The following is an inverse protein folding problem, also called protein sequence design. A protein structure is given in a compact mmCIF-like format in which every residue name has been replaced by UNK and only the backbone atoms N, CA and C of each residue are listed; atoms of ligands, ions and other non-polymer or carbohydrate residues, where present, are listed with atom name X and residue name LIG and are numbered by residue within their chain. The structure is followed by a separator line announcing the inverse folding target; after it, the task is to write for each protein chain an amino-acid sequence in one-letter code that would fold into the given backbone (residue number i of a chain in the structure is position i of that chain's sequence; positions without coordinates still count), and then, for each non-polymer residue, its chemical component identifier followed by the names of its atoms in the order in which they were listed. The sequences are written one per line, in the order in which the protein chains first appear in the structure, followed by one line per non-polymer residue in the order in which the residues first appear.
data_IF_436784186302
#
_entry.id   IF_436784186302
#
_cell.length_a   1.000
_cell.length_b   1.000
_cell.length_c   1.000
_cell.angle_alpha   90.00
_cell.angle_beta   90.00
_cell.angle_gamma   90.00
#
_symmetry.space_group_name_H-M   'P 1'
#
loop_
_entity.id
_entity.type
_entity.pdbx_description
1 polymer ?
#
# COMPACT_ATOMS: atom_id res chain seq x y z
N UNK A 1 19.73 -35.62 -30.36
CA UNK A 1 18.09 -36.96 -30.59
C UNK A 1 17.51 -36.86 -29.69
N UNK A 2 16.85 -36.13 -28.39
CA UNK A 2 15.48 -36.10 -28.77
C UNK A 2 14.16 -37.48 -28.19
N UNK A 3 13.45 -37.03 -27.48
CA UNK A 3 12.67 -35.90 -26.69
C UNK A 3 11.81 -35.95 -25.00
N UNK A 4 12.06 -35.36 -24.81
CA UNK A 4 10.83 -35.29 -23.45
C UNK A 4 9.48 -36.05 -23.80
N UNK A 5 9.36 -36.23 -22.46
CA UNK A 5 7.81 -36.83 -21.75
C UNK A 5 7.37 -36.48 -20.85
N UNK A 6 6.48 -35.12 -20.71
CA UNK A 6 5.76 -34.88 -19.95
C UNK A 6 4.03 -35.52 -20.23
N UNK A 7 3.49 -35.73 -19.03
CA UNK A 7 2.08 -36.44 -19.21
C UNK A 7 1.36 -34.74 -19.38
N UNK A 8 0.31 -35.00 -20.47
CA UNK A 8 -0.74 -33.49 -20.77
C UNK A 8 -1.90 -34.08 -19.73
N UNK A 9 -2.25 -33.17 -19.04
CA UNK A 9 -4.00 -33.25 -18.30
C UNK A 9 -4.97 -32.12 -19.05
N UNK A 10 -6.07 -32.76 -19.36
CA UNK A 10 -6.83 -32.56 -20.11
C UNK A 10 -8.07 -31.92 -18.87
N UNK A 11 -8.31 -30.70 -18.34
CA UNK A 11 -9.62 -30.76 -17.58
C UNK A 11 -10.43 -29.14 -17.80
N UNK A 12 -11.59 -29.14 -17.40
CA UNK A 12 -12.02 -28.28 -18.12
C UNK A 12 -11.76 -26.78 -17.57
N UNK A 13 -11.83 -25.96 -18.06
CA UNK A 13 -12.02 -24.09 -18.05
C UNK A 13 -13.12 -24.09 -16.96
N UNK A 14 -12.76 -23.56 -15.96
CA UNK A 14 -13.41 -22.83 -14.93
C UNK A 14 -13.58 -22.03 -15.59
N UNK A 15 -14.45 -20.75 -15.54
CA UNK A 15 -14.19 -18.99 -16.01
C UNK A 15 -13.68 -18.61 -14.37
N UNK A 16 -12.20 -18.26 -13.98
CA UNK A 16 -12.30 -17.43 -13.16
C UNK A 16 -12.74 -16.02 -13.12
N UNK A 17 -13.33 -15.52 -12.18
CA UNK A 17 -14.33 -14.35 -12.24
C UNK A 17 -13.20 -13.45 -11.73
N UNK A 18 -12.36 -12.88 -12.76
CA UNK A 18 -11.86 -11.71 -12.15
C UNK A 18 -12.36 -10.10 -10.85
N UNK A 19 -11.99 -10.68 -9.62
CA UNK A 19 -12.37 -9.09 -9.10
C UNK A 19 -11.27 -8.48 -9.05
N UNK A 20 -11.23 -7.77 -10.87
CA UNK A 20 -10.61 -7.09 -10.79
C UNK A 20 -11.02 -5.83 -10.21
N UNK A 21 -10.66 -4.98 -9.29
CA UNK A 21 -10.05 -3.38 -9.25
C UNK A 21 -10.57 -2.43 -10.57
N UNK A 22 -10.94 -3.22 -11.53
CA UNK A 22 -11.11 -2.12 -12.50
C UNK A 22 -12.74 -2.00 -12.78
N UNK A 23 -12.74 -0.85 -11.53
CA UNK A 23 -13.83 -0.29 -11.82
C UNK A 23 -13.14 1.21 -12.61
N UNK A 24 -12.39 0.93 -13.94
CA UNK A 24 -12.76 1.89 -15.07
C UNK A 24 -14.42 2.33 -15.53
N UNK A 25 -14.88 3.14 -14.96
CA UNK A 25 -16.32 3.99 -15.47
C UNK A 25 -15.52 3.97 -17.37
N UNK A 26 -16.70 3.15 -18.04
CA UNK A 26 -17.22 3.61 -19.34
C UNK A 26 -18.26 2.45 -19.73
N UNK A 27 -19.52 3.09 -19.73
CA UNK A 27 -20.79 2.69 -20.11
C UNK A 27 -20.40 2.75 -22.34
N UNK A 28 -21.07 1.50 -22.71
CA UNK A 28 -20.77 1.54 -24.30
C UNK A 28 -21.09 0.00 -24.37
N UNK A 29 -22.40 -0.30 -24.97
CA UNK A 29 -23.15 -1.66 -25.35
C UNK A 29 -22.00 -1.94 -26.66
N UNK A 30 -21.94 -3.22 -27.01
CA UNK A 30 -21.45 -4.00 -27.56
C UNK A 30 -22.87 -4.94 -28.30
N UNK A 31 -23.17 -4.80 -29.66
CA UNK A 31 -24.47 -5.73 -30.02
C UNK A 31 -24.47 -6.65 -30.02
N UNK A 32 -23.42 -7.61 -30.02
CA UNK A 32 -23.45 -9.29 -30.04
C UNK A 32 -22.87 -10.17 -28.86
N UNK A 33 -23.20 -9.86 -27.86
CA UNK A 33 -23.50 -10.31 -26.47
C UNK A 33 -24.83 -11.23 -26.31
N UNK A 34 -24.03 -12.72 -25.87
CA UNK A 34 -25.22 -13.40 -25.77
C UNK A 34 -26.09 -13.39 -24.41
N UNK A 35 -27.52 -14.05 -24.37
CA UNK A 35 -28.53 -13.36 -23.16
C UNK A 35 -27.86 -13.39 -21.87
N UNK A 36 -28.11 -12.44 -20.85
CA UNK A 36 -27.48 -12.45 -19.79
C UNK A 36 -28.49 -13.42 -18.81
N UNK A 37 -27.73 -13.74 -17.87
CA UNK A 37 -28.35 -14.66 -16.39
C UNK A 37 -29.13 -13.68 -15.74
N UNK A 38 -30.53 -14.19 -15.11
CA UNK A 38 -31.32 -13.19 -14.67
C UNK A 38 -30.57 -12.28 -13.55
N UNK A 39 -30.92 -11.18 -13.29
CA UNK A 39 -30.95 -10.29 -12.16
C UNK A 39 -30.84 -10.87 -11.09
N UNK A 40 -29.66 -10.54 -9.97
CA UNK A 40 -29.80 -10.91 -8.80
C UNK A 40 -30.91 -9.80 -7.77
N UNK A 41 -31.29 -9.97 -6.69
CA UNK A 41 -31.60 -8.48 -6.46
C UNK A 41 -31.01 -7.45 -6.14
N UNK A 42 -31.60 -6.18 -6.36
CA UNK A 42 -31.10 -4.92 -6.18
C UNK A 42 -30.70 -4.42 -5.00
N UNK A 43 -29.64 -4.74 -4.31
CA UNK A 43 -29.05 -3.82 -3.60
C UNK A 43 -29.29 -2.38 -3.52
N UNK A 44 -30.41 -2.12 -2.21
CA UNK A 44 -30.47 -0.12 -2.29
C UNK A 44 -29.25 0.34 -2.13
N UNK A 45 -28.75 1.52 -2.84
CA UNK A 45 -27.66 2.39 -2.51
C UNK A 45 -27.99 2.54 -1.09
N UNK A 46 -27.24 2.67 0.05
CA UNK A 46 -27.25 3.90 0.80
C UNK A 46 -26.96 4.80 0.57
N UNK A 47 -27.78 6.06 0.37
CA UNK A 47 -27.50 7.24 0.06
C UNK A 47 -27.76 8.23 1.93
N UNK A 48 -26.53 7.59 2.19
CA UNK A 48 -25.89 8.94 3.32
C UNK A 48 -25.20 10.16 3.42
N UNK A 49 -25.48 10.99 3.46
CA UNK A 49 -24.92 12.62 3.70
C UNK A 49 -24.70 11.86 4.93
N UNK A 50 -22.77 12.21 4.40
CA UNK A 50 -21.88 11.95 5.47
C UNK A 50 -21.79 13.27 6.14
N UNK A 51 -22.32 13.49 7.19
CA UNK A 51 -21.86 14.11 8.27
C UNK A 51 -20.35 14.82 8.03
N UNK A 52 -20.04 16.03 8.56
CA UNK A 52 -18.69 16.39 8.83
C UNK A 52 -17.67 15.44 9.31
N UNK A 53 -16.59 15.23 8.73
CA UNK A 53 -15.45 14.42 9.68
C UNK A 53 -15.73 14.84 11.29
N UNK A 54 -15.57 13.56 11.95
CA UNK A 54 -15.41 13.32 13.60
C UNK A 54 -14.49 14.28 13.55
N UNK A 55 -14.51 15.23 14.76
CA UNK A 55 -13.71 15.68 15.35
C UNK A 55 -13.52 16.00 16.79
N UNK A 56 -12.80 16.12 17.48
CA UNK A 56 -12.18 15.87 18.75
C UNK A 56 -11.27 16.22 19.13
N UNK A 57 -11.11 17.20 20.17
CA UNK A 57 -10.55 18.36 20.88
C UNK A 57 -9.51 17.06 21.41
N UNK A 58 -9.72 16.34 21.55
CA UNK A 58 -8.54 15.46 22.53
C UNK A 58 -7.63 15.12 21.40
N UNK A 59 -7.30 15.13 19.83
CA UNK A 59 -6.55 15.04 18.88
C UNK A 59 -6.41 15.73 18.47
N UNK A 60 -5.10 16.38 17.65
CA UNK A 60 -4.92 17.45 16.62
C UNK A 60 -5.66 17.22 15.45
N UNK A 61 -5.85 17.93 14.58
CA UNK A 61 -6.32 18.54 13.56
C UNK A 61 -5.49 18.69 12.10
N UNK A 62 -5.72 17.76 11.06
CA UNK A 62 -5.39 18.14 9.87
C UNK A 62 -5.04 19.05 9.36
N UNK A 63 -3.80 20.04 9.01
CA UNK A 63 -3.77 20.54 8.36
C UNK A 63 -3.14 20.52 6.47
N UNK A 64 -4.16 21.58 5.89
CA UNK A 64 -3.90 21.04 4.01
C UNK A 64 -2.43 22.26 3.66
N UNK A 65 -1.58 21.51 3.39
CA UNK A 65 0.01 21.77 2.79
C UNK A 65 -0.19 21.99 1.38
N UNK A 66 0.80 22.69 0.65
CA UNK A 66 1.04 21.89 -0.49
C UNK A 66 1.05 21.13 -1.08
N UNK A 67 0.50 20.99 -2.34
CA UNK A 67 0.21 19.89 -3.45
C UNK A 67 1.01 19.06 -4.22
N UNK A 68 0.81 17.63 -4.35
CA UNK A 68 1.60 17.37 -5.24
C UNK A 68 1.17 17.99 -6.65
N UNK A 69 2.52 17.86 -7.78
CA UNK A 69 2.24 18.11 -9.49
C UNK A 69 1.20 17.34 -9.87
N UNK A 70 1.24 16.07 -9.81
CA UNK A 70 0.67 14.87 -10.54
C UNK A 70 -0.39 14.25 -9.08
N UNK A 71 -1.60 14.29 -9.50
CA UNK A 71 -2.38 13.53 -8.67
C UNK A 71 -1.90 12.22 -9.34
N UNK A 72 -1.45 11.01 -8.07
CA UNK A 72 -1.52 9.64 -7.83
C UNK A 72 -2.09 9.03 -6.48
N UNK A 73 -2.06 7.82 -6.74
CA UNK A 73 -2.61 6.81 -5.51
C UNK A 73 -1.51 5.75 -5.82
N UNK A 74 -1.40 4.68 -4.91
CA UNK A 74 -1.12 3.01 -4.65
C UNK A 74 0.86 3.37 -4.83
N UNK A 75 1.13 4.46 -4.67
CA UNK A 75 2.52 5.28 -4.86
C UNK A 75 3.61 4.71 -3.70
N UNK A 76 4.81 4.47 -4.04
CA UNK A 76 5.69 4.14 -2.97
C UNK A 76 5.90 5.67 -2.25
N UNK A 77 6.12 5.54 -0.74
CA UNK A 77 6.54 6.73 0.05
C UNK A 77 7.97 6.04 0.82
N UNK A 78 8.88 7.20 1.15
CA UNK A 78 10.10 6.76 1.92
C UNK A 78 10.72 8.22 2.13
N UNK A 79 11.01 8.60 3.40
CA UNK A 79 11.76 9.71 3.98
C UNK A 79 13.43 9.20 3.84
N UNK A 80 14.25 10.77 3.95
CA UNK A 80 15.15 10.76 3.72
C UNK A 80 15.87 11.64 4.54
N UNK A 81 16.38 12.72 5.48
CA UNK A 81 16.41 13.63 6.10
C UNK A 81 15.06 14.36 5.91
N UNK A 82 14.76 15.45 6.15
CA UNK A 82 13.84 16.04 5.62
C UNK A 82 13.25 16.50 4.35
N UNK A 83 13.37 15.25 3.54
CA UNK A 83 12.89 14.88 2.29
C UNK A 83 12.04 13.83 2.40
N UNK A 84 10.36 13.92 1.98
CA UNK A 84 9.87 12.56 1.60
C UNK A 84 9.61 12.74 -0.06
N UNK A 85 10.19 11.36 -0.34
CA UNK A 85 9.98 10.90 -1.47
C UNK A 85 9.02 10.18 -1.97
N UNK A 86 8.44 10.48 -2.86
CA UNK A 86 7.37 9.99 -3.82
C UNK A 86 7.39 9.31 -5.27
N UNK A 87 7.74 8.17 -5.17
CA UNK A 87 7.85 7.51 -6.64
C UNK A 87 6.28 6.62 -7.39
N UNK A 88 6.33 6.72 -8.49
CA UNK A 88 5.70 5.98 -8.98
C UNK A 88 3.88 6.21 -8.86
N UNK A 89 3.14 5.00 -9.05
CA UNK A 89 1.78 5.05 -8.55
C UNK A 89 1.16 5.24 -9.72
N UNK A 90 -0.22 5.48 -9.93
CA UNK A 90 -0.68 5.50 -10.62
C UNK A 90 -1.60 6.69 -11.14
N UNK A 91 -2.26 6.95 -12.21
CA UNK A 91 -2.88 8.18 -12.32
C UNK A 91 -4.08 8.13 -13.71
N UNK A 92 -4.91 9.43 -13.16
CA UNK A 92 -6.16 9.05 -14.07
C UNK A 92 -7.06 8.04 -14.19
N UNK A 93 -7.58 7.85 -15.38
CA UNK A 93 -9.53 7.20 -15.10
C UNK A 93 -8.76 5.33 -15.80
N UNK A 94 -7.40 5.84 -16.26
CA UNK A 94 -6.94 4.09 -16.91
C UNK A 94 -5.68 3.78 -16.25
N UNK A 95 -5.43 4.60 -15.00
CA UNK A 95 -4.29 3.79 -14.43
C UNK A 95 -3.36 3.92 -14.60
N UNK A 96 -2.56 5.03 -15.30
CA UNK A 96 -0.87 5.37 -16.18
C UNK A 96 -0.29 5.09 -15.34
N UNK A 97 0.54 4.02 -15.58
CA UNK A 97 1.70 3.87 -14.10
C UNK A 97 3.12 4.99 -14.38
N UNK A 98 3.20 5.47 -13.23
CA UNK A 98 4.11 6.70 -13.37
C UNK A 98 5.62 6.15 -13.05
N UNK A 99 6.52 6.75 -13.79
CA UNK A 99 7.74 6.69 -13.50
C UNK A 99 8.59 8.29 -12.53
N UNK A 100 7.48 9.18 -12.37
CA UNK A 100 8.03 10.23 -11.99
C UNK A 100 8.36 10.38 -10.47
N UNK A 101 8.99 11.05 -10.39
CA UNK A 101 9.47 11.41 -8.79
C UNK A 101 9.34 12.82 -8.10
N UNK A 102 8.28 12.54 -7.08
CA UNK A 102 7.92 13.88 -6.33
C UNK A 102 9.14 14.43 -5.01
N UNK A 103 9.25 15.15 -4.68
CA UNK A 103 9.83 15.29 -3.33
C UNK A 103 9.25 16.38 -2.54
N UNK A 104 9.27 16.40 -1.62
CA UNK A 104 9.23 17.39 -0.49
C UNK A 104 10.22 17.59 0.23
N UNK A 105 10.65 18.69 0.55
CA UNK A 105 11.61 19.28 1.40
C UNK A 105 10.64 19.98 2.47
N UNK A 106 10.48 19.25 3.87
CA UNK A 106 9.83 19.57 4.91
C UNK A 106 10.34 21.13 5.77
N UNK A 107 11.76 21.08 5.49
CA UNK A 107 12.02 22.28 6.20
C UNK A 107 10.98 23.64 5.36
N UNK A 108 10.89 23.51 3.90
CA UNK A 108 10.95 24.92 3.25
C UNK A 108 9.24 25.05 3.06
N UNK A 109 9.15 23.26 2.84
CA UNK A 109 7.41 23.09 2.53
C UNK A 109 7.12 22.72 1.01
N UNK A 110 8.56 22.86 0.27
CA UNK A 110 8.25 23.00 -1.69
C UNK A 110 8.83 21.50 -2.15
N UNK A 111 7.39 21.51 -2.29
CA UNK A 111 7.60 20.46 -3.78
C UNK A 111 8.59 20.67 -5.05
N UNK A 112 9.34 19.54 -5.32
CA UNK A 112 10.40 19.34 -6.57
C UNK A 112 9.86 18.05 -7.04
N UNK A 113 10.33 18.28 -8.41
CA UNK A 113 10.26 17.24 -9.49
C UNK A 113 11.35 16.81 -9.67
N UNK A 114 12.09 15.96 -9.83
CA UNK A 114 13.10 14.98 -10.00
C UNK A 114 13.14 14.67 -11.45
N UNK A 115 14.46 15.15 -11.91
CA UNK A 115 15.12 14.71 -13.41
C UNK A 115 15.16 12.95 -13.14
N UNK A 116 15.06 12.47 -11.67
CA UNK A 116 15.40 10.56 -11.49
C UNK A 116 14.25 10.37 -12.03
N UNK A 117 14.03 9.41 -12.70
CA UNK A 117 13.08 8.45 -12.74
C UNK A 117 13.12 7.33 -12.81
N UNK A 118 12.17 6.34 -11.83
CA UNK A 118 12.04 4.78 -11.86
C UNK A 118 12.23 3.78 -13.35
N UNK A 119 13.17 2.99 -13.43
CA UNK A 119 13.24 2.48 -14.37
C UNK A 119 12.00 1.82 -15.19
N UNK A 120 11.11 1.28 -14.33
CA UNK A 120 9.89 0.97 -14.84
C UNK A 120 8.69 1.58 -14.29
N UNK A 121 7.33 1.47 -14.98
CA UNK A 121 6.64 2.38 -13.88
C UNK A 121 5.53 1.75 -13.32
N UNK A 122 5.58 1.60 -12.19
CA UNK A 122 4.43 0.59 -11.39
C UNK A 122 3.66 1.15 -10.35
N UNK A 123 2.54 0.47 -9.65
CA UNK A 123 1.89 0.66 -8.90
C UNK A 123 1.68 -0.39 -8.09
N UNK A 124 0.70 0.04 -6.64
CA UNK A 124 0.63 -0.93 -5.41
C UNK A 124 2.18 -1.74 -5.96
N UNK A 125 3.59 -0.83 -5.44
CA UNK A 125 4.98 -1.13 -5.42
C UNK A 125 4.89 -0.84 -3.68
N UNK A 126 5.48 -1.16 -3.04
CA UNK A 126 6.74 -0.54 -1.66
C UNK A 126 7.80 -0.31 -1.95
N UNK A 127 8.15 1.00 -0.83
CA UNK A 127 9.46 1.60 -0.86
C UNK A 127 10.02 1.35 0.85
N UNK A 128 11.87 1.73 1.11
CA UNK A 128 11.88 1.90 2.13
C UNK A 128 13.14 2.53 2.33
N UNK A 129 13.28 3.16 3.22
CA UNK A 129 14.58 3.57 2.72
C UNK A 129 16.12 3.48 3.93
N UNK A 130 17.20 3.29 3.28
CA UNK A 130 17.91 2.60 4.48
C UNK A 130 18.99 3.55 4.03
N UNK A 131 19.75 4.68 5.17
CA UNK A 131 20.62 6.00 5.27
C UNK A 131 19.88 7.15 3.47
N UNK A 132 20.93 6.70 2.61
CA UNK A 132 20.38 7.10 1.40
C UNK A 132 19.94 6.38 0.42
N UNK A 133 19.74 5.00 0.32
CA UNK A 133 19.11 4.40 -0.05
C UNK A 133 18.13 3.87 -0.30
N UNK A 134 17.27 4.27 -1.57
CA UNK A 134 15.79 3.80 -1.48
C UNK A 134 15.45 2.46 -1.98
N UNK A 135 14.97 1.28 -1.64
CA UNK A 135 14.63 -0.28 -2.01
C UNK A 135 13.48 -0.24 -2.15
N UNK A 136 13.22 -0.53 -3.67
CA UNK A 136 11.86 -0.51 -4.04
C UNK A 136 11.61 -2.31 -4.74
N UNK A 137 10.33 -2.71 -4.11
CA UNK A 137 9.99 -4.10 -4.28
C UNK A 137 8.88 -4.32 -5.26
N UNK A 138 8.74 -5.25 -6.07
CA UNK A 138 7.32 -5.73 -6.82
C UNK A 138 6.62 -4.67 -7.38
N UNK A 139 5.42 -4.81 -7.29
CA UNK A 139 4.16 -3.78 -7.74
C UNK A 139 4.08 -4.37 -9.17
N UNK A 140 2.73 -3.85 -10.00
CA UNK A 140 2.06 -3.69 -11.12
C UNK A 140 2.12 -2.68 -12.17
N UNK A 141 2.81 -3.52 -13.18
CA UNK A 141 3.13 -2.82 -14.16
C UNK A 141 1.82 -2.45 -14.96
N UNK A 142 1.82 -1.59 -16.18
CA UNK A 142 1.79 -1.16 -17.06
C UNK A 142 0.61 -2.02 -17.91
N UNK A 143 1.47 -3.12 -18.28
CA UNK A 143 0.27 -4.42 -18.45
C UNK A 143 -0.56 -5.23 -17.34
N UNK A 144 -0.64 -4.42 -16.24
CA UNK A 144 -1.47 -5.11 -15.49
C UNK A 144 -0.74 -7.17 -14.51
N UNK A 145 0.07 -6.55 -14.51
CA UNK A 145 1.31 -8.09 -14.22
C UNK A 145 1.80 -7.63 -13.16
N UNK A 146 1.76 -8.58 -12.15
CA UNK A 146 2.07 -8.66 -10.83
C UNK A 146 3.80 -8.82 -11.41
N UNK A 147 4.66 -8.02 -10.60
CA UNK A 147 6.24 -7.53 -11.29
C UNK A 147 7.17 -8.34 -9.39
N UNK A 148 8.43 -9.34 -10.14
CA UNK A 148 9.58 -9.59 -9.14
C UNK A 148 10.44 -8.18 -8.92
N UNK A 149 10.13 -7.28 -9.76
CA UNK A 149 10.75 -5.59 -9.54
C UNK A 149 11.69 -5.71 -8.17
N UNK A 150 12.90 -5.14 -8.26
CA UNK A 150 13.39 -5.42 -7.32
C UNK A 150 15.25 -4.50 -7.54
N UNK A 151 15.12 -3.16 -6.81
CA UNK A 151 16.01 -2.21 -7.46
C UNK A 151 15.97 -1.62 -5.91
N UNK A 152 17.56 -0.69 -6.00
CA UNK A 152 17.87 0.15 -5.55
C UNK A 152 18.49 1.80 -5.78
N UNK A 153 17.91 2.71 -5.09
CA UNK A 153 18.00 4.05 -5.91
C UNK A 153 19.46 4.60 -4.87
N UNK A 154 19.99 5.00 -5.28
CA UNK A 154 21.41 5.93 -4.65
C UNK A 154 20.60 7.07 -5.08
N UNK A 155 20.76 7.83 -4.06
CA UNK A 155 19.84 9.34 -4.07
C UNK A 155 20.95 9.97 -4.45
N UNK A 156 22.13 9.74 -3.86
CA UNK A 156 23.19 10.66 -3.87
C UNK A 156 23.93 10.69 -5.69
N UNK A 157 23.78 9.87 -6.08
CA UNK A 157 24.16 9.44 -7.34
C UNK A 157 23.03 9.60 -8.09
N UNK A 158 21.47 9.35 -7.53
CA UNK A 158 20.59 9.25 -8.78
C UNK A 158 20.66 8.41 -9.54
N UNK A 159 21.31 7.00 -9.57
CA UNK A 159 21.31 5.93 -10.48
C UNK A 159 20.46 4.66 -9.54
N UNK A 160 19.87 4.34 -10.17
CA UNK A 160 18.83 2.91 -9.54
C UNK A 160 20.23 1.84 -9.93
N UNK A 161 20.18 0.40 -9.58
CA UNK A 161 20.31 -0.85 -9.46
C UNK A 161 19.69 -1.62 -9.60
N UNK A 162 19.72 -2.87 -10.71
CA UNK A 162 19.35 -4.23 -10.32
C UNK A 162 19.28 -4.67 -8.89
N UNK A 163 18.94 -5.57 -8.16
CA UNK A 163 18.96 -6.19 -7.05
C UNK A 163 18.64 -7.76 -7.66
N UNK A 164 19.22 -8.74 -6.73
CA UNK A 164 18.32 -9.81 -6.67
C UNK A 164 16.52 -10.16 -6.92
N UNK A 165 16.17 -10.77 -8.01
CA UNK A 165 14.78 -10.67 -8.41
C UNK A 165 13.82 -11.07 -6.98
N UNK A 166 12.41 -10.34 -6.44
CA UNK A 166 11.77 -11.00 -5.56
C UNK A 166 11.14 -12.38 -5.83
N UNK A 167 11.63 -13.04 -4.99
CA UNK A 167 11.69 -14.69 -4.97
C UNK A 167 9.83 -14.84 -5.93
N UNK A 168 8.65 -14.29 -5.72
CA UNK A 168 7.61 -14.40 -6.49
C UNK A 168 7.15 -12.63 -6.51
N UNK A 169 6.45 -12.52 -8.24
CA UNK A 169 5.89 -11.54 -8.50
C UNK A 169 4.70 -11.24 -7.64
N UNK A 170 4.12 -9.73 -6.99
CA UNK A 170 3.72 -9.61 -6.63
C UNK A 170 3.52 -7.89 -6.38
N UNK A 171 2.10 -7.69 -6.31
CA UNK A 171 1.74 -6.51 -5.69
C UNK A 171 0.75 -6.60 -4.87
N UNK A 172 0.74 -5.05 -4.26
CA UNK A 172 -0.18 -4.80 -3.25
C UNK A 172 0.03 -5.75 -1.52
N UNK A 173 1.75 -5.88 -1.67
CA UNK A 173 2.29 -6.35 -0.57
C UNK A 173 2.94 -4.91 0.47
N UNK A 174 3.46 -5.36 1.79
CA UNK A 174 3.94 -4.39 2.24
C UNK A 174 5.26 -4.46 2.22
N UNK A 175 6.19 -3.22 2.43
CA UNK A 175 7.26 -3.66 2.54
C UNK A 175 7.86 -2.75 3.85
N UNK A 176 8.67 -3.40 5.04
CA UNK A 176 8.76 -2.90 6.35
C UNK A 176 10.34 -3.01 6.56
N UNK A 177 11.03 -2.06 7.05
CA UNK A 177 12.48 -2.55 7.72
C UNK A 177 12.54 -2.90 8.75
N UNK A 178 13.02 -3.57 9.56
CA UNK A 178 13.11 -4.39 10.70
C UNK A 178 14.56 -4.58 11.46
N UNK A 179 15.37 -4.26 12.55
CA UNK A 179 16.48 -4.88 12.77
C UNK A 179 17.86 -4.93 11.38
N UNK A 180 17.58 -4.04 10.45
CA UNK A 180 18.63 -3.86 9.23
C UNK A 180 18.15 -5.05 8.42
N UNK A 181 16.77 -5.83 8.02
CA UNK A 181 16.27 -6.43 6.88
C UNK A 181 14.82 -5.63 6.68
N UNK A 182 14.64 -6.24 5.44
CA UNK A 182 13.38 -5.47 4.70
C UNK A 182 12.34 -6.99 4.49
N UNK A 183 11.55 -6.57 5.29
CA UNK A 183 10.07 -7.68 5.24
C UNK A 183 9.31 -7.42 4.22
N UNK A 184 9.08 -7.91 3.28
CA UNK A 184 8.00 -8.67 1.40
C UNK A 184 7.02 -9.48 2.38
N UNK A 185 5.68 -8.47 2.92
CA UNK A 185 4.96 -9.63 3.57
C UNK A 185 3.77 -9.10 2.33
N UNK A 186 2.67 -10.35 2.44
CA UNK A 186 1.85 -10.65 1.68
C UNK A 186 1.51 -10.32 0.20
N UNK A 187 0.42 -9.40 0.00
CA UNK A 187 0.11 -9.01 -1.49
C UNK A 187 -0.55 -9.73 -2.30
N UNK A 188 -0.79 -9.57 -3.10
CA UNK A 188 -1.18 -10.37 -4.56
C UNK A 188 -0.60 -10.73 -5.44
N UNK A 189 -0.08 -12.38 -5.98
CA UNK A 189 0.49 -12.66 -7.30
C UNK A 189 -0.65 -13.40 -8.43
N UNK A 190 -0.42 -13.81 -9.22
CA UNK A 190 -1.33 -14.21 -10.84
C UNK A 190 -2.40 -15.01 -10.39
N UNK A 191 -1.88 -16.03 -9.36
CA UNK A 191 -3.36 -16.93 -8.56
C UNK A 191 -3.80 -16.18 -7.83
N UNK A 192 -3.47 -15.47 -6.85
CA UNK A 192 -4.31 -14.67 -5.56
C UNK A 192 -3.34 -13.86 -4.47
N UNK A 193 -4.56 -13.31 -3.58
CA UNK A 193 -3.30 -12.93 -2.39
C UNK A 193 -2.28 -14.14 -1.42
N UNK A 194 -1.59 -13.72 -1.13
CA UNK A 194 -0.03 -14.64 -0.75
C UNK A 194 -0.10 -14.30 0.72
N UNK A 195 0.20 -15.39 1.33
CA UNK A 195 0.88 -15.29 2.79
C UNK A 195 2.21 -14.80 3.27
N UNK A 196 2.97 -15.32 2.24
CA UNK A 196 4.54 -15.14 2.56
C UNK A 196 5.15 -13.61 2.76
N UNK A 197 5.72 -14.13 3.66
CA UNK A 197 7.16 -12.99 4.26
C UNK A 197 8.51 -13.55 3.44
N UNK A 198 8.68 -12.39 2.38
CA UNK A 198 10.34 -12.70 2.12
C UNK A 198 10.77 -11.62 2.75
N UNK A 199 12.60 -12.06 3.02
CA UNK A 199 13.15 -11.47 3.75
C UNK A 199 14.68 -11.07 3.15
N UNK A 200 14.57 -9.52 2.77
CA UNK A 200 16.05 -9.50 1.84
C UNK A 200 17.07 -8.93 2.80
N UNK A 201 17.69 -9.38 2.97
CA UNK A 201 19.09 -8.40 3.66
C UNK A 201 20.00 -7.47 2.79
N UNK A 202 19.90 -6.62 2.68
CA UNK A 202 20.93 -5.85 1.98
C UNK A 202 22.00 -5.32 2.41
N UNK A 203 22.64 -6.21 3.55
CA UNK A 203 24.18 -6.59 3.49
C UNK A 203 24.91 -7.43 2.50
N UNK A 204 24.13 -8.29 2.37
CA UNK A 204 24.60 -9.73 1.73
C UNK A 204 23.90 -9.90 0.37
N UNK A 205 22.67 -9.04 -0.51
CA UNK A 205 22.07 -8.76 -1.42
C UNK A 205 21.11 -10.30 -1.23
N UNK A 206 20.72 -10.60 -0.45
CA UNK A 206 19.85 -12.18 -0.28
C UNK A 206 18.83 -11.78 -0.05
N UNK A 207 17.24 -12.67 -0.68
CA UNK A 207 16.26 -13.25 -0.46
C UNK A 207 16.23 -14.33 0.46
N UNK A 208 15.64 -14.47 1.81
CA UNK A 208 14.97 -15.89 2.45
C UNK A 208 13.44 -15.65 2.52
N UNK A 209 13.45 -16.59 2.69
CA UNK A 209 11.45 -16.94 3.01
C UNK A 209 11.31 -17.12 4.53
N UNK A 210 10.86 -16.59 5.40
CA UNK A 210 10.44 -16.96 6.52
C UNK A 210 9.42 -18.41 6.48
N UNK A 211 9.47 -19.11 7.78
CA UNK A 211 9.16 -19.94 7.73
C UNK A 211 7.61 -20.08 8.55
N UNK A 212 7.10 -19.42 8.59
CA UNK A 212 6.04 -18.95 9.33
C UNK A 212 4.93 -17.94 8.30
N UNK A 213 4.24 -18.58 7.56
CA UNK A 213 3.49 -17.16 7.00
C UNK A 213 2.46 -16.79 7.25
N UNK A 214 1.51 -15.72 7.52
CA UNK A 214 0.42 -15.17 7.53
C UNK A 214 -0.68 -16.05 7.88
N UNK A 215 -1.30 -16.47 9.06
CA UNK A 215 -2.43 -17.64 9.11
C UNK A 215 -3.40 -17.16 7.57
N UNK A 216 -3.93 -16.44 7.25
CA UNK A 216 -4.68 -15.68 6.38
C UNK A 216 -3.91 -14.77 4.97
N UNK A 217 -3.94 -15.55 3.87
CA UNK A 217 -3.37 -14.36 2.69
C UNK A 217 -3.53 -13.25 2.84
N UNK A 218 -3.21 -11.88 2.18
CA UNK A 218 -3.85 -11.04 2.13
C UNK A 218 -3.16 -9.98 1.66
N UNK A 219 -4.11 -9.04 0.69
CA UNK A 219 -3.43 -7.94 0.01
C UNK A 219 -4.08 -6.89 0.61
N UNK A 220 -3.30 -5.22 -0.11
CA UNK A 220 -3.70 -3.92 0.31
C UNK A 220 -4.04 -4.04 1.90
N UNK A 221 -3.05 -5.01 2.46
CA UNK A 221 -2.71 -4.31 4.03
C UNK A 221 -1.86 -3.23 4.30
N UNK A 222 -1.58 -2.94 5.34
CA UNK A 222 -0.36 -1.78 5.66
C UNK A 222 0.45 -2.78 6.80
N UNK A 223 1.73 -2.24 6.91
CA UNK A 223 2.79 -2.76 7.73
C UNK A 223 3.98 -2.21 8.64
N UNK A 224 3.46 -2.13 10.08
CA UNK A 224 4.65 -0.90 10.71
C UNK A 224 5.14 -2.11 11.60
N UNK A 225 6.50 -1.13 11.71
CA UNK A 225 7.62 -1.75 12.48
C UNK A 225 6.84 -0.98 14.41
N UNK A 226 6.85 -2.02 14.64
CA UNK A 226 6.50 -1.76 16.41
C UNK A 226 7.84 -2.19 17.45
N UNK A 227 7.42 -1.97 18.55
CA UNK A 227 8.48 -2.86 19.70
C UNK A 227 8.06 -4.38 19.84
N UNK A 228 6.65 -4.09 19.37
CA UNK A 228 6.21 -5.61 19.04
C UNK A 228 6.51 -7.01 18.58
N UNK A 229 7.16 -5.92 17.07
CA UNK A 229 7.13 -6.37 15.89
C UNK A 229 6.78 -5.89 14.88
N UNK A 230 6.60 -6.91 13.60
CA UNK A 230 5.54 -6.28 12.36
C UNK A 230 4.03 -6.09 12.80
N UNK A 231 3.82 -5.05 12.66
CA UNK A 231 2.33 -5.38 12.89
C UNK A 231 1.93 -5.12 11.35
N UNK A 232 0.97 -5.95 10.88
CA UNK A 232 0.10 -5.98 9.97
C UNK A 232 -1.49 -5.85 10.06
N UNK A 233 -2.05 -4.34 9.23
CA UNK A 233 -2.67 -3.40 9.79
C UNK A 233 -3.95 -3.95 8.62
N UNK A 234 -4.93 -4.70 8.92
CA UNK A 234 -6.24 -4.38 7.65
C UNK A 234 -5.86 -5.25 6.29
N UNK A 235 -6.70 -5.03 5.46
CA UNK A 235 -6.13 -5.66 4.17
C UNK A 235 -7.61 -6.28 3.52
N UNK A 236 -7.32 -7.01 2.48
CA UNK A 236 -8.58 -7.50 2.05
C UNK A 236 -7.92 -9.17 2.04
N UNK A 237 -9.34 -10.00 3.03
CA UNK A 237 -9.67 -11.37 2.67
C UNK A 237 -10.87 -11.41 1.98
N UNK A 238 -10.26 -12.55 0.95
CA UNK A 238 -10.94 -12.92 -0.27
C UNK A 238 -11.65 -12.17 -1.06
N UNK A 239 -12.88 -11.46 -0.74
CA UNK A 239 -13.41 -10.10 -1.49
C UNK A 239 -13.88 -9.36 -0.77
N UNK A 240 -13.73 -8.91 0.81
CA UNK A 240 -13.84 -7.63 1.90
C UNK A 240 -13.12 -7.43 2.24
N UNK A 241 -12.60 -6.39 3.00
CA UNK A 241 -11.78 -5.31 3.79
C UNK A 241 -12.08 -6.14 5.09
N UNK A 242 -10.92 -6.37 5.97
CA UNK A 242 -10.57 -6.66 7.32
C UNK A 242 -10.16 -5.91 8.45
N UNK A 243 -10.87 -5.97 9.82
CA UNK A 243 -10.19 -5.64 10.67
C UNK A 243 -9.50 -6.00 11.92
N UNK A 244 -8.30 -6.88 11.12
CA UNK A 244 -7.86 -8.02 11.65
C UNK A 244 -6.13 -7.49 11.51
N UNK A 245 -5.93 -7.21 13.21
CA UNK A 245 -4.29 -6.98 13.29
C UNK A 245 -3.51 -8.00 13.71
N UNK A 246 -2.22 -8.69 12.88
CA UNK A 246 -1.52 -9.67 13.09
C UNK A 246 -0.24 -9.03 13.27
N UNK A 247 0.99 -9.45 14.20
CA UNK A 247 1.66 -8.95 14.70
C UNK A 247 2.92 -10.26 14.55
N UNK A 248 3.85 -9.84 13.26
CA UNK A 248 5.08 -11.14 13.02
C UNK A 248 6.14 -10.35 14.10
N UNK A 249 7.00 -11.64 14.81
CA UNK A 249 7.93 -11.54 15.39
C UNK A 249 8.82 -12.71 14.83
N UNK A 250 10.09 -11.35 14.03
CA UNK A 250 11.03 -11.71 13.14
C UNK A 250 12.16 -12.66 13.98
N UNK A 251 11.97 -12.34 15.19
CA UNK A 251 13.17 -13.12 15.60
C UNK A 251 12.77 -14.77 16.48
N UNK A 252 11.87 -14.98 16.32
CA UNK A 252 10.80 -15.99 16.75
C UNK A 252 10.35 -16.53 15.39
N UNK A 253 10.38 -15.79 14.59
CA UNK A 253 9.56 -16.62 13.26
C UNK A 253 8.29 -16.73 13.53
N UNK A 254 7.47 -16.01 14.11
CA UNK A 254 6.09 -16.39 14.78
C UNK A 254 5.04 -15.35 14.44
N UNK A 255 3.86 -15.44 14.36
CA UNK A 255 2.51 -14.96 14.25
C UNK A 255 1.69 -14.88 15.66
N UNK A 256 1.53 -13.74 16.36
CA UNK A 256 0.36 -13.34 17.10
C UNK A 256 -1.01 -12.39 16.60
N UNK A 257 -1.76 -12.70 17.41
CA UNK A 257 -2.68 -11.28 17.26
C UNK A 257 -2.62 -10.19 17.99
N UNK A 258 -2.64 -9.02 17.25
CA UNK A 258 -2.96 -7.57 17.73
C UNK A 258 -4.56 -7.02 18.01
N UNK A 259 -4.64 -5.83 18.72
CA UNK A 259 -5.99 -5.40 18.96
C UNK A 259 -6.29 -4.94 17.45
N UNK A 260 -7.31 -5.33 17.41
CA UNK A 260 -8.33 -5.32 16.11
C UNK A 260 -8.38 -3.92 15.86
N UNK A 261 -8.57 -3.33 14.54
CA UNK A 261 -8.80 -2.23 14.11
C UNK A 261 -10.35 -2.01 14.56
N UNK A 262 -11.02 -0.60 15.13
CA UNK A 262 -12.54 -0.59 15.33
C UNK A 262 -13.00 -0.97 13.69
N UNK A 263 -12.76 -0.41 13.02
CA UNK A 263 -13.37 -0.93 11.32
C UNK A 263 -12.69 -1.76 10.52
N UNK A 264 -13.27 -2.16 9.39
CA UNK A 264 -12.63 -2.57 8.16
C UNK A 264 -11.86 -2.00 7.23
N UNK A 265 -10.39 -2.26 7.35
CA UNK A 265 -9.72 -1.09 6.26
C UNK A 265 -8.70 -1.43 5.45
N UNK A 266 -8.29 -1.37 4.37
CA UNK A 266 -7.92 -1.48 3.49
C UNK A 266 -6.98 -0.36 2.29
N UNK A 267 -5.54 -0.27 1.96
CA UNK A 267 -4.58 0.73 1.07
C UNK A 267 -5.02 1.73 2.00
N UNK A 268 -4.79 1.80 4.00
CA UNK A 268 -5.41 2.66 4.82
C UNK A 268 -3.79 3.57 4.55
N UNK A 269 -3.86 4.59 5.21
CA UNK A 269 -2.64 5.27 5.79
C UNK A 269 -2.38 4.72 7.07
N UNK A 270 -1.00 3.98 6.88
CA UNK A 270 -0.49 3.22 8.97
C UNK A 270 0.55 3.74 9.00
N UNK A 271 1.23 4.34 10.01
CA UNK A 271 2.79 4.54 10.73
C UNK A 271 2.10 4.34 12.04
N UNK A 272 3.74 4.37 12.77
CA UNK A 272 4.13 4.25 14.13
C UNK A 272 4.69 4.94 14.27
N UNK A 273 4.54 5.96 15.58
CA UNK A 273 4.87 7.39 16.15
C UNK A 273 5.06 7.29 18.14
N UNK A 274 6.23 7.41 18.16
CA UNK A 274 6.05 7.64 19.70
C UNK A 274 5.06 6.58 20.65
N UNK A 275 5.09 5.72 20.46
CA UNK A 275 4.06 4.38 21.19
C UNK A 275 2.75 4.40 20.30
N UNK A 276 2.96 4.83 19.76
CA UNK A 276 1.43 4.70 18.92
C UNK A 276 1.13 4.43 17.57
N UNK A 277 -0.11 3.24 17.04
CA UNK A 277 0.08 3.36 15.44
C UNK A 277 -1.12 4.14 14.90
N UNK A 278 -1.19 5.14 14.12
CA UNK A 278 -2.23 5.76 13.66
C UNK A 278 -2.17 5.15 12.76
N UNK A 279 -4.07 5.06 12.38
CA UNK A 279 -4.45 4.81 10.81
C UNK A 279 -5.51 5.60 10.05
N UNK A 280 -5.24 5.79 9.13
CA UNK A 280 -6.65 6.75 8.27
C UNK A 280 -6.73 6.29 7.03
N UNK A 281 -7.61 5.97 6.86
CA UNK A 281 -8.76 5.32 5.69
C UNK A 281 -10.19 5.91 5.56
N UNK A 282 -10.16 6.56 4.00
CA UNK A 282 -11.10 7.28 4.16
C UNK A 282 -11.79 8.31 5.25
N UNK A 283 -13.00 8.34 5.72
CA UNK A 283 -13.48 9.49 6.80
C UNK A 283 -13.07 8.89 7.79
N UNK A 284 -12.56 7.79 8.27
CA UNK A 284 -11.42 7.38 9.57
C UNK A 284 -10.60 7.13 9.47
N UNK A 285 -10.32 7.98 11.20
CA UNK A 285 -8.95 7.83 11.42
C UNK A 285 -8.91 7.42 13.27
N UNK A 286 -7.47 6.29 13.50
CA UNK A 286 -7.76 5.90 14.59
C UNK A 286 -6.29 5.76 15.29
N UNK A 287 -6.20 5.59 16.02
CA UNK A 287 -5.12 5.96 16.64
C UNK A 287 -4.57 4.54 17.98
N UNK A 288 -4.10 3.85 17.94
CA UNK A 288 -3.55 2.56 18.71
C UNK A 288 -2.58 3.19 19.75
N UNK A 289 -2.70 3.18 21.34
CA UNK A 289 -1.53 2.74 21.88
C UNK A 289 -1.13 1.50 21.81
N UNK A 290 -0.04 1.68 21.62
CA UNK A 290 0.56 0.01 21.65
C UNK A 290 0.94 -0.84 23.05
N UNK A 291 0.62 0.16 24.04
CA UNK A 291 0.69 -0.53 25.63
C UNK A 291 -0.33 -0.80 26.09
N UNK A 292 -1.08 -0.52 25.80
CA UNK A 292 -3.24 -0.75 26.67
C UNK A 292 -3.27 -1.83 25.79
N UNK A 293 -2.92 -1.42 23.89
CA UNK A 293 -3.41 -2.01 23.19
C UNK A 293 -4.82 -1.25 23.09
N UNK A 294 -5.09 -0.28 23.06
CA UNK A 294 -6.69 0.13 22.76
C UNK A 294 -6.66 1.26 21.57
N UNK A 295 -7.40 0.97 20.83
CA UNK A 295 -7.52 1.94 19.71
C UNK A 295 -8.70 2.77 20.46
N UNK A 296 -8.51 4.16 20.16
CA UNK A 296 -9.57 5.15 19.87
C UNK A 296 -9.97 6.15 18.68
N UNK A 297 -10.64 6.53 18.23
CA UNK A 297 -11.00 7.32 17.23
C UNK A 297 -10.47 8.94 17.37
N UNK A 298 -9.44 9.39 16.38
CA UNK A 298 -8.84 10.60 16.12
C UNK A 298 -9.68 11.15 14.59
N UNK A 299 -9.20 12.62 14.91
CA UNK A 299 -9.58 13.02 14.05
C UNK A 299 -9.48 12.61 12.32
N UNK A 300 -10.31 12.57 11.71
CA UNK A 300 -10.43 12.45 10.05
C UNK A 300 -9.51 13.16 9.19
N UNK A 301 -9.54 12.86 8.29
CA UNK A 301 -8.46 12.98 7.39
C UNK A 301 -9.42 14.11 6.85
N UNK A 302 -8.83 15.67 5.97
CA UNK A 302 -10.22 16.70 5.64
C UNK A 302 -10.49 16.34 3.97
N UNK A 303 -10.28 15.21 3.32
CA UNK A 303 -10.25 14.59 2.36
C UNK A 303 -10.67 12.96 2.41
N UNK A 304 -11.56 12.74 2.61
CA UNK A 304 -11.91 11.02 2.23
C UNK A 304 -10.75 10.35 1.17
N UNK A 305 -9.83 9.50 1.60
CA UNK A 305 -9.27 8.82 0.88
C UNK A 305 -8.26 7.48 1.11
N UNK A 306 -7.78 6.99 -0.09
CA UNK A 306 -7.46 5.64 0.23
C UNK A 306 -5.84 5.24 -0.74
N UNK A 307 -5.46 4.50 -0.75
CA UNK A 307 -3.88 4.24 -1.40
C UNK A 307 -2.95 5.25 -1.76
N UNK A 308 -3.03 6.07 0.00
CA UNK A 308 -2.05 7.60 -0.21
C UNK A 308 -0.85 6.92 0.80
N UNK A 309 0.05 7.80 0.31
CA UNK A 309 1.59 7.81 1.36
C UNK A 309 1.17 8.35 2.50
N UNK A 310 1.71 7.88 3.55
CA UNK A 310 1.29 8.10 5.39
C UNK A 310 2.69 7.80 6.09
N UNK A 311 3.66 8.94 6.32
CA UNK A 311 4.87 8.83 7.22
C UNK A 311 5.25 10.04 7.81
N UNK A 312 5.51 9.42 8.91
CA UNK A 312 5.68 10.37 9.64
C UNK A 312 7.30 11.01 9.20
N UNK A 313 7.52 12.13 10.01
CA UNK A 313 8.64 13.19 10.07
C UNK A 313 8.78 14.33 10.57
N UNK A 314 9.77 14.58 11.70
CA UNK A 314 9.58 15.68 12.54
C UNK A 314 8.72 16.14 13.20
N UNK A 315 8.43 14.63 14.17
CA UNK A 315 6.75 14.83 14.79
C UNK A 315 5.85 15.37 14.53
N UNK A 316 5.48 14.69 12.94
CA UNK A 316 4.02 15.00 12.01
C UNK A 316 4.13 13.64 11.28
N UNK A 317 3.01 13.67 10.85
CA UNK A 317 2.75 12.52 10.09
C UNK A 317 1.87 13.31 8.77
N UNK A 318 2.43 12.99 7.51
CA UNK A 318 2.14 13.58 6.19
C UNK A 318 1.03 12.25 5.42
N UNK A 319 -0.04 12.63 4.89
CA UNK A 319 -0.89 12.11 4.29
C UNK A 319 -1.16 12.42 2.99
N UNK A 320 -0.29 11.79 1.75
CA UNK A 320 0.10 12.55 0.57
C UNK A 320 -0.65 11.95 -0.67
N UNK A 321 -1.33 12.17 -1.56
CA UNK A 321 -2.11 11.98 -2.40
C UNK A 321 -3.05 10.90 -2.13
N UNK A 322 -3.60 9.49 -2.95
CA UNK A 322 -4.44 8.86 -2.74
C UNK A 322 -5.66 8.80 -3.76
N UNK A 323 -6.65 7.87 -3.66
CA UNK A 323 -7.73 8.03 -4.61
C UNK A 323 -9.08 8.23 -3.47
N UNK A 324 -9.44 9.33 -4.21
CA UNK A 324 -10.88 9.78 -2.89
C UNK A 324 -12.32 8.94 -3.65
N UNK A 325 -13.45 9.30 -2.88
CA UNK A 325 -14.22 8.30 -3.33
C UNK A 325 -15.61 9.64 -3.18
N UNK A 326 -15.81 10.34 -4.31
CA UNK A 326 -17.24 11.15 -4.60
C UNK A 326 -16.44 12.31 -4.80
N UNK A 327 -16.42 12.67 -6.22
CA UNK A 327 -16.35 11.65 -7.64
C UNK A 327 -14.93 10.93 -7.67
N UNK A 328 -14.65 9.61 -7.95
CA UNK A 328 -13.79 8.98 -7.98
C UNK A 328 -12.49 9.23 -8.76
N UNK A 329 -11.78 9.65 -8.08
CA UNK A 329 -10.53 10.48 -8.86
C UNK A 329 -9.08 10.37 -7.95
N UNK A 330 -8.15 10.46 -8.44
CA UNK A 330 -6.88 10.14 -7.69
C UNK A 330 -6.40 11.79 -7.81
N UNK A 331 -5.69 12.03 -6.03
CA UNK A 331 -5.77 13.68 -5.89
C UNK A 331 -4.55 13.59 -5.45
N UNK A 332 -3.80 15.04 -5.51
CA UNK A 332 -2.72 15.53 -5.47
C UNK A 332 -3.06 16.31 -3.69
N UNK A 333 -3.93 15.92 -3.09
CA UNK A 333 -3.79 16.63 -1.47
C UNK A 333 -2.34 15.99 -0.82
N UNK A 334 -2.36 17.19 -0.26
CA UNK A 334 -1.18 16.93 1.25
C UNK A 334 -1.54 17.10 2.37
N UNK A 335 -1.67 16.39 3.48
CA UNK A 335 -2.28 16.85 4.37
C UNK A 335 -1.15 16.58 5.54
N UNK A 336 -1.28 17.23 6.82
CA UNK A 336 0.05 17.21 7.64
C UNK A 336 -0.68 16.93 8.97
N UNK A 337 -0.04 15.91 9.91
CA UNK A 337 -1.00 16.42 11.18
C UNK A 337 0.28 16.67 12.14
N UNK A 338 0.38 17.85 12.93
CA UNK A 338 1.03 17.90 13.90
C UNK A 338 0.77 17.03 15.27
N UNK A 339 1.95 16.32 16.29
CA UNK A 339 1.81 15.83 17.04
C UNK A 339 2.72 16.03 18.48
N UNK A 340 1.82 17.02 19.03
CA UNK A 340 2.31 17.97 19.99
C UNK A 340 3.22 17.32 21.28
#
# INVERSE_FOLDING_TARGET
MSADHHPRWRGPLAAVLLCSALVGCASGEDPDAAPAPTPAPTATAPGEVVGPPTSSDAYPEWDAIDTLEVPRDDFGTAVIGTDIWTMGGMTGERGNRLVSIEILDTTTGEWRTSDIEMPVGLASFEMVAIGRDIYAFGGFDKDSNPTDFSSVLDTRSGRWRDLPALPHPRYAHTVTAYDGDLYVIGGRDGDGPVAEVDVFDPRSETWTTARAPMAHARDSHDTVATPQGLMVVGGWLDYEPTDLVDVYDPARDRWSKGPRVPEPVSRAGVTYVDGQVWASYHELSFVLDVKSGEWEEANALPLARHGLGYVPLDGAIYAIGGCALNPLRDVRTVDRLELG
#
